data_IF_777438204528
#
_entry.id   IF_777438204528
#
_cell.length_a   1.000
_cell.length_b   1.000
_cell.length_c   1.000
_cell.angle_alpha   90.00
_cell.angle_beta   90.00
_cell.angle_gamma   90.00
#
_symmetry.space_group_name_H-M   'P 1'
#
loop_
_entity.id
_entity.type
_entity.pdbx_description
1 polymer ?
#
# COMPACT_ATOMS: atom_id res chain seq x y z
N UNK A 1 -13.25 4.27 16.89
CA UNK A 1 -12.09 3.94 16.59
C UNK A 1 -12.05 4.97 14.86
N UNK A 2 -11.36 5.81 14.95
CA UNK A 2 -10.54 6.26 14.02
C UNK A 2 -9.85 5.13 13.27
N UNK A 3 -9.88 4.47 11.74
CA UNK A 3 -9.00 3.86 10.82
C UNK A 3 -8.21 4.71 10.50
N UNK A 4 -6.65 5.30 11.33
CA UNK A 4 -6.11 6.22 10.96
C UNK A 4 -5.59 5.46 9.45
N UNK A 5 -5.62 6.19 8.56
CA UNK A 5 -5.15 6.18 6.96
C UNK A 5 -3.78 6.09 6.87
N UNK A 6 -2.97 5.01 6.39
CA UNK A 6 -1.88 5.20 6.06
C UNK A 6 -1.71 6.24 5.33
N UNK A 7 -0.48 7.19 6.06
CA UNK A 7 -0.04 8.32 4.97
C UNK A 7 0.35 8.15 3.60
N UNK A 8 1.12 7.17 3.34
CA UNK A 8 1.70 6.43 2.14
C UNK A 8 0.59 5.95 1.05
N UNK A 9 -0.98 5.24 1.54
CA UNK A 9 -2.00 5.28 0.80
C UNK A 9 -2.53 6.74 0.01
N UNK A 10 -2.41 7.62 0.40
CA UNK A 10 -3.34 8.40 1.09
C UNK A 10 -2.15 9.43 -0.54
N UNK A 11 -0.93 9.73 -0.31
CA UNK A 11 0.24 9.99 -1.05
C UNK A 11 0.17 9.50 -2.51
N UNK A 12 -0.19 7.96 -2.50
CA UNK A 12 -0.71 6.93 -4.05
C UNK A 12 -1.51 7.71 -4.71
N UNK A 13 -2.67 7.69 -3.53
CA UNK A 13 -3.86 8.03 -4.37
C UNK A 13 -3.94 9.76 -5.21
N UNK A 14 -3.27 10.14 -4.48
CA UNK A 14 -2.71 11.44 -5.00
C UNK A 14 -1.95 11.70 -6.00
N UNK A 15 -0.95 10.66 -6.30
CA UNK A 15 0.08 10.51 -7.37
C UNK A 15 -0.82 10.34 -8.41
N UNK A 16 -1.64 9.08 -8.15
CA UNK A 16 -2.68 8.63 -9.21
C UNK A 16 -3.80 8.96 -9.86
N UNK A 17 -3.99 9.99 -9.21
CA UNK A 17 -5.45 11.45 -9.21
C UNK A 17 -4.86 12.34 -10.44
N UNK A 18 -3.70 12.85 -9.44
CA UNK A 18 -2.29 13.80 -10.48
C UNK A 18 -2.24 12.95 -12.23
N UNK A 19 -1.63 11.75 -11.87
CA UNK A 19 -1.70 11.03 -13.32
C UNK A 19 -2.68 10.93 -13.81
N UNK A 20 -3.21 10.58 -13.47
CA UNK A 20 -4.76 10.52 -14.41
C UNK A 20 -5.48 11.46 -15.03
N UNK A 21 -5.39 12.94 -14.39
CA UNK A 21 -5.77 13.96 -14.90
C UNK A 21 -4.90 14.29 -15.48
N UNK A 22 -3.68 14.35 -15.74
CA UNK A 22 -2.71 14.66 -16.78
C UNK A 22 -2.80 13.88 -17.89
N UNK A 23 -3.13 12.24 -17.95
CA UNK A 23 -3.59 11.88 -19.08
C UNK A 23 -4.74 12.35 -19.65
N UNK A 24 -5.86 12.24 -18.57
CA UNK A 24 -7.27 12.79 -19.46
C UNK A 24 -7.19 14.77 -20.10
N UNK A 25 -6.09 15.16 -19.89
CA UNK A 25 -5.88 16.48 -20.11
C UNK A 25 -5.15 16.20 -21.51
N UNK A 26 -4.40 15.56 -21.41
CA UNK A 26 -3.81 14.43 -22.91
C UNK A 26 -4.47 13.77 -23.88
N UNK A 27 -5.31 13.43 -23.43
CA UNK A 27 -6.52 12.37 -24.38
C UNK A 27 -7.34 13.34 -25.08
N UNK A 28 -8.10 14.44 -24.11
CA UNK A 28 -8.77 15.37 -24.89
C UNK A 28 -7.82 16.26 -25.67
N UNK A 29 -6.44 16.44 -25.33
CA UNK A 29 -5.89 17.71 -26.56
C UNK A 29 -5.93 16.44 -27.56
N UNK A 30 -5.62 15.06 -27.41
CA UNK A 30 -5.32 14.87 -28.67
C UNK A 30 -6.90 14.63 -29.73
N UNK A 31 -7.75 14.56 -28.84
CA UNK A 31 -9.23 15.14 -29.38
C UNK A 31 -9.07 16.39 -30.09
N UNK A 32 -8.64 17.42 -29.89
CA UNK A 32 -8.62 18.88 -29.78
C UNK A 32 -7.58 19.27 -31.51
N UNK A 33 -6.55 18.17 -31.67
CA UNK A 33 -5.07 17.97 -32.14
C UNK A 33 -5.59 18.56 -33.07
N UNK A 34 -6.25 18.77 -34.17
CA UNK A 34 -6.79 18.56 -35.53
C UNK A 34 -6.98 20.37 -35.77
N UNK A 35 -7.23 20.60 -34.98
CA UNK A 35 -8.03 21.60 -34.87
C UNK A 35 -6.94 23.09 -34.61
N UNK A 36 -5.74 22.64 -34.59
CA UNK A 36 -4.37 23.87 -33.87
C UNK A 36 -3.24 22.85 -35.22
N UNK A 37 -3.39 21.99 -35.81
CA UNK A 37 -2.56 21.19 -36.74
C UNK A 37 -2.75 22.01 -37.72
N UNK A 38 -4.10 21.90 -38.84
CA UNK A 38 -4.13 21.93 -40.02
C UNK A 38 -4.02 23.38 -40.57
N UNK A 39 -3.59 24.47 -40.00
CA UNK A 39 -3.49 25.73 -40.26
C UNK A 39 -1.67 25.68 -40.62
N UNK A 40 -0.49 24.65 -39.58
CA UNK A 40 0.39 25.29 -39.68
C UNK A 40 1.85 23.98 -39.89
N UNK A 41 0.93 22.88 -39.81
CA UNK A 41 2.38 21.69 -40.07
C UNK A 41 1.25 20.52 -40.46
N UNK A 42 1.81 19.65 -41.70
CA UNK A 42 2.80 19.03 -41.87
C UNK A 42 2.57 18.55 -43.22
N UNK A 43 3.96 19.07 -44.01
CA UNK A 43 4.30 17.95 -45.63
C UNK A 43 4.87 16.76 -45.22
N UNK A 44 4.16 15.59 -43.74
CA UNK A 44 4.54 14.27 -43.68
C UNK A 44 3.65 14.12 -43.23
N UNK A 45 3.35 13.29 -44.89
CA UNK A 45 2.29 12.32 -45.39
C UNK A 45 1.74 10.89 -44.40
N UNK A 46 3.16 10.60 -43.48
CA UNK A 46 2.43 9.61 -42.56
C UNK A 46 1.32 10.02 -41.22
N UNK A 47 1.65 11.29 -40.99
CA UNK A 47 0.89 11.45 -39.98
C UNK A 47 -0.40 12.33 -40.60
N UNK A 48 -0.32 12.91 -41.83
CA UNK A 48 -1.76 12.89 -42.92
C UNK A 48 -3.03 12.02 -42.59
N UNK A 49 -2.16 10.83 -43.32
CA UNK A 49 -3.01 9.40 -43.05
C UNK A 49 -3.73 9.15 -41.95
N UNK A 50 -2.69 9.47 -40.72
CA UNK A 50 -3.27 8.87 -39.24
C UNK A 50 -4.43 9.83 -39.11
N UNK A 51 -4.60 11.24 -39.37
CA UNK A 51 -5.67 12.29 -39.20
C UNK A 51 -7.05 11.73 -39.90
N UNK A 52 -6.38 11.66 -41.10
CA UNK A 52 -7.55 11.13 -42.35
C UNK A 52 -8.31 9.90 -41.63
N UNK A 53 -7.79 9.03 -41.02
CA UNK A 53 -8.54 7.62 -41.00
C UNK A 53 -8.93 8.00 -39.54
N UNK A 54 -8.60 9.21 -38.72
CA UNK A 54 -9.33 9.01 -37.61
C UNK A 54 -8.54 8.69 -36.35
N UNK A 55 -7.34 7.83 -36.42
CA UNK A 55 -6.59 7.20 -35.61
C UNK A 55 -6.11 7.67 -34.57
N UNK A 56 -5.92 9.13 -34.57
CA UNK A 56 -5.00 9.81 -33.31
C UNK A 56 -6.21 9.78 -32.37
N UNK A 57 -7.45 10.19 -32.91
CA UNK A 57 -8.88 10.45 -32.27
C UNK A 57 -9.16 8.99 -32.05
N UNK A 58 -9.39 8.29 -32.45
CA UNK A 58 -9.57 6.94 -31.53
C UNK A 58 -8.34 6.37 -30.49
N UNK A 59 -7.24 6.91 -30.65
CA UNK A 59 -6.17 6.51 -29.62
C UNK A 59 -6.80 7.39 -28.32
N UNK A 60 -7.06 8.92 -28.74
CA UNK A 60 -7.26 9.79 -27.93
C UNK A 60 -8.83 9.12 -26.79
N UNK A 61 -9.79 8.93 -27.12
CA UNK A 61 -10.75 7.84 -26.95
C UNK A 61 -10.61 7.67 -26.13
N UNK A 62 -9.93 6.00 -26.11
CA UNK A 62 -9.23 5.22 -25.44
C UNK A 62 -8.57 5.91 -24.34
N UNK A 63 -7.52 6.65 -24.56
CA UNK A 63 -7.02 7.50 -23.40
C UNK A 63 -7.83 7.86 -22.55
N UNK A 64 -8.59 8.63 -23.03
CA UNK A 64 -9.88 9.32 -22.17
C UNK A 64 -10.62 8.09 -21.15
N UNK A 65 -11.36 7.28 -21.91
CA UNK A 65 -11.93 6.20 -21.50
C UNK A 65 -10.60 5.09 -19.78
N UNK A 66 -9.61 4.72 -20.55
CA UNK A 66 -8.99 4.44 -19.58
C UNK A 66 -8.14 5.18 -18.07
N UNK A 67 -8.29 7.14 -18.28
CA UNK A 67 -7.79 7.96 -17.63
C UNK A 67 -9.25 7.59 -16.51
N UNK A 68 -10.12 7.73 -17.23
CA UNK A 68 -11.42 7.69 -16.23
C UNK A 68 -11.73 6.73 -15.49
N UNK A 69 -11.31 5.27 -15.53
CA UNK A 69 -11.37 4.17 -15.08
C UNK A 69 -10.36 3.80 -14.08
N UNK A 70 -8.86 4.74 -14.30
CA UNK A 70 -8.17 5.08 -13.34
C UNK A 70 -8.45 5.80 -12.24
N UNK A 71 -9.18 6.84 -12.86
CA UNK A 71 -9.76 7.90 -11.57
C UNK A 71 -11.03 7.19 -10.55
N UNK A 72 -11.53 5.97 -11.19
CA UNK A 72 -12.79 5.44 -10.53
C UNK A 72 -11.63 4.15 -9.39
N UNK A 73 -10.74 3.66 -10.35
CA UNK A 73 -9.46 3.00 -9.53
C UNK A 73 -9.15 3.79 -8.11
N UNK A 74 -8.33 4.48 -8.38
CA UNK A 74 -7.89 5.78 -7.39
C UNK A 74 -8.99 5.81 -6.46
N UNK A 75 -10.44 6.31 -6.38
CA UNK A 75 -11.35 6.29 -5.36
C UNK A 75 -11.56 4.77 -4.77
N UNK A 76 -11.64 3.36 -5.57
CA UNK A 76 -11.22 2.50 -4.91
C UNK A 76 -10.29 2.54 -3.90
N UNK A 77 -9.22 2.77 -3.71
CA UNK A 77 -7.66 2.65 -3.38
C UNK A 77 -8.12 4.03 -1.89
N UNK A 78 -8.58 5.10 -2.18
CA UNK A 78 -9.40 5.77 -1.21
C UNK A 78 -9.98 5.28 -0.39
N UNK A 79 -11.10 4.30 -0.78
CA UNK A 79 -12.07 4.03 0.01
C UNK A 79 -11.55 2.72 1.18
N UNK A 80 -10.41 2.08 1.03
CA UNK A 80 -9.86 0.74 1.48
C UNK A 80 -10.74 -0.12 1.15
N UNK A 81 -11.07 -0.66 -0.61
CA UNK A 81 -11.70 -1.86 -0.92
C UNK A 81 -11.09 -2.66 -1.28
N UNK A 82 -11.30 -3.73 -0.67
CA UNK A 82 -10.34 -4.81 -1.15
C UNK A 82 -10.20 -5.34 -3.22
N UNK A 83 -10.60 -4.80 -3.87
CA UNK A 83 -10.74 -4.22 -4.91
C UNK A 83 -9.93 -3.42 -5.79
N UNK A 84 -9.89 -2.31 -4.79
CA UNK A 84 -9.02 -1.46 -5.16
C UNK A 84 -7.71 -1.65 -5.39
N UNK A 85 -7.23 -2.26 -4.24
CA UNK A 85 -5.38 -2.53 -3.60
C UNK A 85 -5.39 -3.96 -5.08
N UNK A 86 -6.57 -4.99 -5.46
CA UNK A 86 -5.90 -5.36 -6.25
C UNK A 86 -5.89 -5.37 -7.51
N UNK A 87 -6.93 -4.40 -8.37
CA UNK A 87 -6.90 -3.24 -9.64
C UNK A 87 -5.42 -2.86 -9.79
N UNK A 88 -5.03 -1.97 -8.65
CA UNK A 88 -3.70 -1.16 -8.52
C UNK A 88 -2.51 -1.79 -8.83
N UNK A 89 -2.63 -2.82 -8.06
CA UNK A 89 -1.71 -4.43 -8.05
C UNK A 89 -1.45 -4.84 -9.65
N UNK A 90 -2.43 -4.64 -10.12
CA UNK A 90 -2.52 -5.57 -11.94
C UNK A 90 -2.08 -4.55 -12.67
N UNK A 91 -2.60 -3.06 -12.11
CA UNK A 91 -2.02 -1.82 -13.30
C UNK A 91 -0.41 -2.27 -12.78
N UNK A 92 0.11 -1.97 -11.59
CA UNK A 92 1.00 -1.71 -11.38
C UNK A 92 2.41 -2.63 -12.11
N UNK A 93 1.06 -3.46 -12.27
CA UNK A 93 2.27 -4.93 -12.84
C UNK A 93 2.28 -4.72 -14.53
N UNK A 94 1.12 -4.31 -14.96
CA UNK A 94 1.22 -4.32 -16.31
C UNK A 94 2.03 -2.79 -16.66
N UNK A 95 1.84 -1.64 -16.23
CA UNK A 95 3.01 -0.51 -16.39
C UNK A 95 4.54 -0.79 -16.21
N UNK A 96 4.63 -1.76 -15.01
CA UNK A 96 6.14 -2.12 -15.11
C UNK A 96 6.19 -2.76 -16.06
N UNK A 97 5.59 -3.71 -16.55
CA UNK A 97 6.02 -4.39 -17.99
C UNK A 97 6.66 -3.36 -19.24
N UNK A 98 5.20 -2.57 -19.72
CA UNK A 98 5.64 -2.00 -20.22
C UNK A 98 6.53 -0.64 -20.19
N UNK A 99 7.18 -0.54 -19.02
CA UNK A 99 8.12 0.35 -18.53
C UNK A 99 9.38 -0.31 -19.35
N UNK A 100 9.78 -1.30 -19.29
CA UNK A 100 10.46 -2.48 -19.88
C UNK A 100 10.87 -2.56 -20.96
N UNK A 101 9.26 -2.42 -22.15
CA UNK A 101 9.99 -2.60 -23.43
C UNK A 101 9.69 -1.27 -23.62
N UNK A 102 9.69 -0.30 -23.04
CA UNK A 102 10.06 1.24 -23.48
C UNK A 102 11.08 1.88 -23.08
N UNK A 103 12.35 1.45 -23.03
CA UNK A 103 13.63 1.96 -22.07
C UNK A 103 14.02 2.39 -23.50
N UNK A 104 14.75 3.62 -23.43
CA UNK A 104 15.43 4.15 -22.15
C UNK A 104 14.28 5.44 -21.33
N UNK A 105 13.13 5.53 -22.20
CA UNK A 105 11.97 6.74 -21.26
C UNK A 105 11.70 5.93 -19.96
N UNK A 106 11.22 4.50 -20.16
CA UNK A 106 10.35 3.96 -19.39
C UNK A 106 11.04 3.98 -17.50
N UNK A 107 12.39 4.10 -17.73
CA UNK A 107 12.41 3.91 -16.30
C UNK A 107 11.97 4.66 -14.85
N UNK A 108 11.45 5.99 -15.12
CA UNK A 108 10.61 6.55 -14.29
C UNK A 108 9.62 6.13 -13.87
N UNK A 109 9.10 5.19 -15.10
CA UNK A 109 7.62 4.62 -14.76
C UNK A 109 7.97 2.94 -14.11
N UNK A 110 8.84 2.46 -14.74
CA UNK A 110 9.25 1.47 -13.81
C UNK A 110 9.84 1.52 -12.84
N UNK A 111 10.45 2.76 -12.02
CA UNK A 111 10.53 2.65 -10.81
C UNK A 111 9.88 2.71 -9.80
N UNK A 112 8.47 4.01 -9.85
CA UNK A 112 7.43 4.10 -10.09
C UNK A 112 6.15 2.86 -9.71
N UNK A 113 6.11 2.05 -10.18
CA UNK A 113 5.76 1.08 -10.11
C UNK A 113 6.15 -0.13 -9.13
N UNK A 114 7.31 -0.07 -9.11
CA UNK A 114 8.05 -1.09 -8.22
C UNK A 114 8.09 -0.63 -6.94
N UNK A 115 8.08 0.90 -6.65
CA UNK A 115 7.69 1.34 -5.61
C UNK A 115 6.13 0.75 -5.26
N UNK A 116 5.21 1.20 -6.15
CA UNK A 116 4.19 0.94 -5.33
C UNK A 116 3.44 -0.67 -5.23
N UNK A 117 4.50 -1.35 -5.96
CA UNK A 117 3.84 -2.93 -5.84
C UNK A 117 4.29 -3.90 -4.29
N UNK A 118 5.81 -2.89 -4.19
CA UNK A 118 6.66 -2.76 -2.56
C UNK A 118 5.59 -1.83 -1.66
N UNK A 119 5.20 -0.98 -1.90
CA UNK A 119 4.30 -0.76 -0.68
C UNK A 119 2.98 -1.54 -0.64
N UNK A 120 2.21 -1.68 -1.68
CA UNK A 120 0.96 -2.41 -1.33
C UNK A 120 1.17 -3.68 -0.79
N UNK A 121 2.90 -4.22 -0.76
CA UNK A 121 2.77 -5.38 -0.62
C UNK A 121 2.65 -5.29 0.96
N UNK A 122 3.06 -4.40 1.85
CA UNK A 122 3.40 -4.13 3.28
C UNK A 122 2.51 -5.07 4.29
N UNK A 123 2.69 -5.16 4.86
CA UNK A 123 1.66 -5.75 6.06
C UNK A 123 1.02 -4.96 6.62
N UNK A 124 1.70 -4.02 7.24
CA UNK A 124 0.41 -3.00 7.23
C UNK A 124 -0.47 -2.08 6.51
N UNK A 125 -0.25 -1.81 4.98
CA UNK A 125 -0.75 -1.74 4.01
C UNK A 125 -2.14 -2.83 3.22
N UNK A 126 -1.68 -4.01 3.61
CA UNK A 126 -2.69 -5.06 3.73
C UNK A 126 -3.53 -5.33 4.68
N UNK A 127 -3.70 -4.81 6.09
CA UNK A 127 -4.52 -4.52 6.86
C UNK A 127 -5.41 -3.81 6.72
N UNK A 128 -4.72 -2.42 6.04
CA UNK A 128 -6.04 -1.55 6.12
C UNK A 128 -6.80 -2.07 5.41
N UNK A 129 -6.98 -2.59 3.95
CA UNK A 129 -7.33 -3.62 2.89
C UNK A 129 -8.38 -4.89 3.35
N UNK A 130 -8.02 -4.61 4.53
CA UNK A 130 -8.69 -5.87 5.48
C UNK A 130 -8.15 -7.34 4.82
N UNK A 131 -7.08 -7.34 4.48
CA UNK A 131 -5.90 -8.71 4.60
C UNK A 131 -5.51 -8.79 5.79
N UNK A 132 -5.62 -8.94 7.07
CA UNK A 132 -5.25 -9.47 8.52
C UNK A 132 -4.48 -10.48 8.83
N UNK A 133 -3.10 -10.23 9.10
CA UNK A 133 -2.44 -10.94 9.74
C UNK A 133 -3.14 -11.09 11.21
N UNK A 134 -3.54 -12.18 12.10
CA UNK A 134 -4.01 -12.44 13.23
C UNK A 134 -2.68 -11.82 13.82
N UNK A 135 -2.87 -11.01 15.32
CA UNK A 135 -1.26 -11.06 16.28
C UNK A 135 -1.64 -12.39 16.67
N UNK A 136 -0.75 -13.42 16.43
CA UNK A 136 -0.98 -14.42 17.25
C UNK A 136 -0.77 -13.80 19.06
N UNK A 137 -2.09 -14.42 19.36
CA UNK A 137 -1.86 -14.78 20.93
C UNK A 137 -0.89 -15.05 21.63
N UNK A 138 0.01 -14.85 22.35
CA UNK A 138 1.63 -15.24 22.96
C UNK A 138 0.68 -16.76 23.60
N UNK A 139 1.28 -17.89 23.04
CA UNK A 139 1.10 -19.16 22.77
C UNK A 139 0.74 -19.20 24.70
N UNK A 140 -0.18 -19.89 25.21
CA UNK A 140 -0.36 -19.95 26.54
C UNK A 140 0.61 -20.92 27.37
N UNK A 141 1.94 -21.25 26.79
CA UNK A 141 3.06 -21.38 27.39
C UNK A 141 4.21 -20.55 27.33
N UNK A 142 3.79 -19.77 26.70
CA UNK A 142 4.48 -18.25 26.83
C UNK A 142 4.45 -17.15 27.86
N UNK A 143 2.77 -17.58 28.16
CA UNK A 143 1.90 -16.83 28.98
C UNK A 143 2.42 -17.79 30.46
N UNK A 144 2.01 -19.18 30.40
CA UNK A 144 2.67 -19.74 31.44
C UNK A 144 3.88 -20.01 31.95
N UNK A 145 4.70 -19.46 31.10
CA UNK A 145 6.74 -19.69 31.24
C UNK A 145 6.78 -18.30 31.86
N UNK A 146 6.34 -16.92 31.48
CA UNK A 146 6.25 -15.86 32.14
C UNK A 146 5.57 -15.47 33.89
N UNK A 147 4.63 -16.30 33.99
CA UNK A 147 3.75 -17.00 35.42
C UNK A 147 4.64 -17.38 36.25
N UNK A 148 5.45 -18.95 35.71
CA UNK A 148 6.24 -19.94 36.52
C UNK A 148 7.48 -19.22 36.66
N UNK A 149 8.16 -18.51 36.22
CA UNK A 149 9.25 -17.89 36.57
C UNK A 149 9.39 -17.46 37.31
N UNK A 150 8.17 -16.98 38.15
CA UNK A 150 7.99 -16.00 39.55
C UNK A 150 7.84 -16.60 40.66
N UNK A 151 8.46 -17.84 41.27
CA UNK A 151 7.64 -18.25 42.57
C UNK A 151 9.46 -18.03 43.23
N UNK A 152 8.86 -17.83 44.77
CA UNK A 152 9.89 -18.03 45.96
C UNK A 152 9.63 -18.70 46.87
N UNK A 153 10.25 -19.74 47.41
CA UNK A 153 9.47 -20.27 48.29
C UNK A 153 10.28 -19.57 49.73
N UNK A 154 9.96 -19.55 50.65
CA UNK A 154 9.79 -19.25 52.36
C UNK A 154 10.82 -20.10 52.91
N UNK A 155 12.03 -19.66 52.80
CA UNK A 155 13.06 -20.27 53.85
C UNK A 155 13.07 -20.70 55.23
N UNK A 156 11.85 -20.05 55.58
CA UNK A 156 11.36 -20.80 57.39
C UNK A 156 10.43 -21.00 57.16
N UNK A 157 9.25 -21.51 56.57
CA UNK A 157 8.19 -22.65 56.61
C UNK A 157 8.18 -23.13 55.57
N UNK A 158 8.49 -22.98 54.44
CA UNK A 158 8.73 -24.01 52.82
C UNK A 158 7.29 -23.40 52.05
N UNK A 159 6.45 -22.24 52.71
CA UNK A 159 5.67 -22.74 52.02
C UNK A 159 5.87 -21.40 50.02
N UNK A 160 5.27 -21.37 49.34
CA UNK A 160 5.03 -21.22 48.16
C UNK A 160 4.90 -19.62 47.72
N UNK A 161 5.51 -18.74 47.16
CA UNK A 161 4.82 -17.22 47.09
C UNK A 161 4.87 -16.51 46.17
N UNK A 162 4.76 -15.53 45.53
CA UNK A 162 5.15 -14.84 44.13
C UNK A 162 6.17 -14.03 44.67
N UNK A 163 6.84 -14.09 43.69
CA UNK A 163 7.73 -13.08 43.16
C UNK A 163 7.42 -11.16 44.08
N UNK A 164 6.26 -11.29 44.27
CA UNK A 164 5.69 -9.95 43.90
C UNK A 164 5.32 -9.51 45.74
N UNK A 165 5.51 -11.00 46.34
CA UNK A 165 5.50 -11.04 47.60
C UNK A 165 6.54 -10.46 48.45
N UNK A 166 6.43 -9.33 49.60
CA UNK A 166 7.52 -8.87 50.31
C UNK A 166 7.57 -10.01 51.44
N UNK A 167 6.28 -10.24 52.03
CA UNK A 167 6.67 -11.29 53.05
C UNK A 167 5.42 -12.55 52.75
N UNK A 168 6.14 -13.98 53.36
CA UNK A 168 5.44 -15.23 53.30
C UNK A 168 3.78 -15.03 54.10
N UNK A 169 2.69 -15.38 52.82
CA UNK A 169 1.15 -15.56 53.16
C UNK A 169 0.86 -16.65 54.45
N UNK A 170 2.01 -17.61 54.67
CA UNK A 170 2.09 -18.45 55.33
C UNK A 170 2.56 -18.24 57.21
N UNK A 171 3.81 -17.40 56.77
CA UNK A 171 4.08 -17.80 58.25
C UNK A 171 4.34 -16.46 58.97
N UNK A 172 4.21 -14.68 57.62
CA UNK A 172 4.69 -13.67 57.64
C UNK A 172 6.08 -13.04 57.18
N UNK A 173 6.96 -14.00 57.64
CA UNK A 173 8.44 -13.84 57.28
C UNK A 173 8.81 -13.28 56.06
N UNK A 174 9.97 -12.10 55.93
CA UNK A 174 10.47 -11.66 54.57
C UNK A 174 11.27 -12.40 53.57
N UNK A 175 10.47 -12.19 52.79
CA UNK A 175 11.26 -12.57 51.48
C UNK A 175 12.45 -12.44 51.04
N UNK A 176 13.56 -13.39 51.01
CA UNK A 176 14.76 -12.64 49.78
C UNK A 176 14.48 -12.86 48.37
N UNK A 177 14.02 -11.48 47.70
CA UNK A 177 14.04 -11.51 46.54
C UNK A 177 15.17 -10.98 45.50
N UNK A 178 15.49 -12.04 44.59
CA UNK A 178 16.96 -12.15 43.47
C UNK A 178 16.85 -11.03 42.76
N UNK A 179 17.25 -10.06 43.35
CA UNK A 179 17.81 -8.96 42.49
C UNK A 179 18.45 -9.43 41.26
N UNK A 180 17.58 -9.26 40.03
CA UNK A 180 18.22 -9.50 38.88
C UNK A 180 18.95 -8.31 38.27
N UNK A 181 20.59 -8.03 38.81
CA UNK A 181 21.81 -7.25 38.54
C UNK A 181 21.93 -7.47 36.55
#
# INVERSE_FOLDING_TARGET
MQKMRPLGVTILVILEILSSMLFLLGGVGLMLLDNFIEPQILDIPELQYLTELGIIQLIGLIVIILSLSSLVVSWGLWTGRRWGWTLSLIFAILGGLSGIISLPIGIGNLVLNIFIIWYLLEPHVKAFYGFGFKPQPKSQSELLSSSISSMVYCTRCGAKNSIDDNFCRRCGALLKKANNS
#
